data_IF_032154296134
#
_entry.id   IF_032154296134
#
_cell.length_a   1.000
_cell.length_b   1.000
_cell.length_c   1.000
_cell.angle_alpha   90.00
_cell.angle_beta   90.00
_cell.angle_gamma   90.00
#
_symmetry.space_group_name_H-M   'P 1'
#
loop_
_entity.id
_entity.type
_entity.pdbx_description
1 polymer ?
#
# COMPACT_ATOMS: atom_id res chain seq x y z
N UNK A 1 -16.90 -6.21 -7.19
CA UNK A 1 -15.83 -5.22 -7.20
C UNK A 1 -14.81 -5.44 -6.85
N UNK A 2 -13.89 -5.45 -7.76
CA UNK A 2 -12.85 -6.15 -7.98
C UNK A 2 -11.63 -5.25 -6.79
N UNK A 3 -11.76 -6.26 -5.52
CA UNK A 3 -10.86 -5.88 -4.29
C UNK A 3 -9.31 -4.91 -4.68
N UNK A 4 -8.71 -3.85 -4.36
CA UNK A 4 -7.59 -3.94 -4.69
C UNK A 4 -6.50 -4.74 -3.81
N UNK A 5 -5.62 -5.93 -4.44
CA UNK A 5 -4.90 -6.13 -3.24
C UNK A 5 -3.55 -5.99 -3.85
N UNK A 6 -2.71 -5.69 -2.72
CA UNK A 6 -0.98 -5.30 -3.06
C UNK A 6 -0.36 -7.03 -2.90
N UNK A 7 0.49 -6.83 -3.90
CA UNK A 7 1.26 -8.39 -4.02
C UNK A 7 2.69 -7.65 -3.81
N UNK A 8 3.48 -7.55 -2.83
CA UNK A 8 5.23 -7.15 -3.05
C UNK A 8 5.72 -8.44 -3.73
N UNK A 9 5.65 -8.42 -4.80
CA UNK A 9 7.14 -9.64 -5.30
C UNK A 9 8.33 -8.87 -5.39
N UNK A 10 9.39 -9.59 -4.93
CA UNK A 10 11.00 -9.14 -4.81
C UNK A 10 11.04 -7.72 -3.80
N UNK A 11 10.57 -8.17 -3.00
CA UNK A 11 9.98 -7.18 -1.97
C UNK A 11 11.47 -6.89 -1.27
N UNK A 12 12.13 -7.34 -1.62
CA UNK A 12 14.40 -7.24 -0.84
C UNK A 12 14.91 -6.17 -1.99
N UNK A 13 14.15 -5.88 -2.89
CA UNK A 13 14.71 -4.91 -3.68
C UNK A 13 13.94 -3.44 -3.46
N UNK A 14 12.85 -3.33 -3.07
CA UNK A 14 12.25 -2.03 -2.69
C UNK A 14 12.52 -1.99 -1.42
N UNK A 15 13.25 -2.20 -0.67
CA UNK A 15 13.45 -1.97 0.75
C UNK A 15 14.91 -1.31 1.08
N UNK A 16 14.65 -0.15 2.07
CA UNK A 16 16.27 0.25 2.28
C UNK A 16 16.47 -0.42 3.05
N UNK A 17 18.01 -1.16 3.29
CA UNK A 17 18.29 -2.40 3.93
C UNK A 17 18.45 -1.31 5.59
N UNK A 18 19.16 0.05 5.24
CA UNK A 18 19.76 0.29 6.39
C UNK A 18 18.30 1.41 7.47
N UNK A 19 17.38 1.00 6.84
CA UNK A 19 15.85 2.25 7.81
C UNK A 19 15.22 0.78 8.11
N UNK A 20 15.27 -0.42 7.08
CA UNK A 20 14.17 -0.84 6.64
C UNK A 20 13.21 -0.33 6.15
N UNK A 21 12.74 0.34 5.55
CA UNK A 21 11.77 1.01 5.06
C UNK A 21 11.48 0.90 3.51
N UNK A 22 10.10 0.95 3.24
CA UNK A 22 10.43 0.82 1.49
C UNK A 22 10.07 2.45 1.23
N UNK A 23 11.24 2.05 -0.02
CA UNK A 23 11.75 2.80 -0.97
C UNK A 23 11.31 3.00 -2.25
N UNK A 24 10.85 1.84 -2.72
CA UNK A 24 10.30 1.79 -4.23
C UNK A 24 8.80 2.78 -4.74
N UNK A 25 9.00 3.52 -5.47
CA UNK A 25 7.92 4.77 -5.42
C UNK A 25 7.04 3.84 -5.98
N UNK A 26 6.98 2.97 -7.10
CA UNK A 26 5.49 2.38 -7.06
C UNK A 26 4.88 1.16 -6.10
N UNK A 27 5.81 0.92 -5.33
CA UNK A 27 4.93 0.07 -4.16
C UNK A 27 4.56 1.32 -3.15
N UNK A 28 5.29 2.25 -2.92
CA UNK A 28 4.93 3.61 -2.39
C UNK A 28 3.52 4.16 -2.79
N UNK A 29 3.05 4.46 -3.66
CA UNK A 29 1.87 4.61 -4.38
C UNK A 29 0.62 3.83 -4.58
N UNK A 30 1.17 2.26 -4.18
CA UNK A 30 -0.19 1.35 -4.33
C UNK A 30 -0.46 1.42 -2.95
N UNK A 31 0.76 1.25 -1.65
CA UNK A 31 0.25 1.14 -0.79
C UNK A 31 -0.42 2.87 -0.20
N UNK A 32 -0.42 3.65 -0.66
CA UNK A 32 -1.13 5.19 -0.51
C UNK A 32 -2.35 4.96 -1.21
N UNK A 33 -2.45 4.39 -2.22
CA UNK A 33 -4.26 4.45 -2.84
C UNK A 33 -4.85 3.32 -2.40
N UNK A 34 -4.03 1.97 -1.68
CA UNK A 34 -5.05 1.51 -1.24
C UNK A 34 -4.80 1.88 0.35
N UNK A 35 -4.25 2.77 0.94
CA UNK A 35 -4.71 3.48 2.30
C UNK A 35 -5.85 4.19 2.43
N UNK A 36 -5.92 5.01 0.77
CA UNK A 36 -6.81 5.96 0.43
C UNK A 36 -8.10 5.32 0.43
N UNK A 37 -8.31 3.80 -0.18
CA UNK A 37 -9.24 3.36 -0.42
C UNK A 37 -10.40 2.44 0.64
N UNK A 38 -9.08 2.74 1.50
CA UNK A 38 -9.41 1.99 2.61
C UNK A 38 -10.05 3.18 3.84
N UNK A 39 -9.62 3.90 3.87
CA UNK A 39 -10.12 5.17 4.61
C UNK A 39 -11.56 5.66 4.22
N UNK A 40 -11.48 5.75 2.60
CA UNK A 40 -13.26 6.02 2.14
C UNK A 40 -14.14 4.73 2.36
N UNK A 41 -13.48 3.70 2.61
CA UNK A 41 -14.34 1.98 2.82
C UNK A 41 -14.90 2.81 4.39
N UNK A 42 -13.92 3.53 5.44
CA UNK A 42 -14.00 3.46 6.83
C UNK A 42 -15.66 4.56 6.96
N UNK A 43 -15.46 5.22 6.40
CA UNK A 43 -16.29 6.32 5.94
C UNK A 43 -17.58 6.66 5.47
N UNK A 44 -17.66 5.26 4.80
CA UNK A 44 -19.14 4.38 4.79
C UNK A 44 -19.61 3.57 5.72
N UNK A 45 -18.98 2.86 6.20
CA UNK A 45 -19.39 2.21 6.94
C UNK A 45 -19.65 2.58 8.63
N UNK A 46 -18.73 4.40 8.79
CA UNK A 46 -19.22 4.98 9.92
C UNK A 46 -20.66 5.48 9.90
N UNK A 47 -21.31 4.72 11.05
CA UNK A 47 -22.74 4.82 11.21
C UNK A 47 -22.75 5.95 12.03
#
# INVERSE_FOLDING_TARGET
MNKPEFMGGVIQNKVDPQSGEVVDQSTLDHLSGQLSAFGDYIQRVKA
#
